data_IF_172652495068
#
_entry.id   IF_172652495068
#
_cell.length_a   1.000
_cell.length_b   1.000
_cell.length_c   1.000
_cell.angle_alpha   90.00
_cell.angle_beta   90.00
_cell.angle_gamma   90.00
#
_symmetry.space_group_name_H-M   'P 1'
#
loop_
_entity.id
_entity.type
_entity.pdbx_description
1 polymer ?
#
# COMPACT_ATOMS: atom_id res chain seq x y z
N UNK A 1 -10.82 -64.94 -32.96
CA UNK A 1 -10.02 -64.66 -32.00
C UNK A 1 -9.14 -62.90 -31.83
N UNK A 2 -9.49 -62.06 -30.73
CA UNK A 2 -8.90 -61.02 -29.95
C UNK A 2 -8.22 -59.92 -31.22
N UNK A 3 -9.07 -58.84 -30.68
CA UNK A 3 -8.33 -57.67 -30.32
C UNK A 3 -7.98 -57.47 -28.62
N UNK A 4 -6.41 -57.06 -28.86
CA UNK A 4 -6.66 -55.48 -28.52
C UNK A 4 -5.35 -54.64 -28.48
N UNK A 5 -4.80 -53.58 -29.09
CA UNK A 5 -4.66 -52.76 -27.84
C UNK A 5 -4.98 -51.02 -27.66
N UNK A 6 -4.94 -50.39 -27.07
CA UNK A 6 -5.25 -49.14 -26.26
C UNK A 6 -4.05 -47.92 -26.74
N UNK A 7 -4.77 -46.72 -27.70
CA UNK A 7 -4.60 -45.30 -26.89
C UNK A 7 -3.06 -44.86 -26.97
N UNK A 8 -2.89 -43.67 -27.85
CA UNK A 8 -2.20 -42.72 -27.24
C UNK A 8 -3.19 -41.01 -27.40
N UNK A 9 -3.27 -40.79 -26.48
CA UNK A 9 -3.61 -39.03 -26.65
C UNK A 9 -2.56 -38.55 -27.42
N UNK A 10 -2.74 -37.96 -27.91
CA UNK A 10 -1.90 -36.52 -28.44
C UNK A 10 -2.26 -35.54 -27.67
N UNK A 11 -1.12 -35.53 -26.75
CA UNK A 11 -0.79 -34.61 -25.68
C UNK A 11 -1.01 -33.23 -26.64
N UNK A 12 -1.52 -32.56 -26.80
CA UNK A 12 -1.24 -31.28 -27.19
C UNK A 12 -0.79 -30.40 -25.82
N UNK A 13 0.98 -30.20 -25.58
CA UNK A 13 1.21 -29.40 -24.86
C UNK A 13 0.44 -28.06 -25.72
N UNK A 14 0.03 -27.78 -24.26
CA UNK A 14 -0.26 -26.26 -24.69
C UNK A 14 0.89 -25.79 -23.30
N UNK A 15 2.36 -25.47 -24.00
CA UNK A 15 2.02 -24.21 -24.13
C UNK A 15 1.92 -23.10 -22.61
N UNK A 16 3.21 -23.34 -22.19
CA UNK A 16 3.58 -22.71 -21.09
C UNK A 16 2.22 -22.09 -20.29
N UNK A 17 2.13 -22.51 -19.17
CA UNK A 17 1.42 -21.93 -18.21
C UNK A 17 2.67 -20.46 -17.94
N UNK A 18 2.81 -19.19 -18.37
CA UNK A 18 3.25 -18.46 -18.00
C UNK A 18 2.64 -18.04 -17.34
N UNK A 19 3.42 -17.97 -16.27
CA UNK A 19 2.99 -17.12 -15.32
C UNK A 19 2.26 -15.85 -15.57
N UNK A 20 0.92 -15.77 -15.95
CA UNK A 20 0.39 -14.14 -15.58
C UNK A 20 1.17 -13.73 -14.63
N UNK A 21 2.10 -13.11 -14.27
CA UNK A 21 2.09 -12.06 -13.03
C UNK A 21 0.84 -11.61 -12.81
N UNK A 22 0.21 -11.49 -11.93
CA UNK A 22 -0.95 -11.71 -10.93
C UNK A 22 -1.37 -10.04 -10.98
N UNK A 23 -2.13 -9.62 -12.34
CA UNK A 23 -2.23 -8.47 -12.41
C UNK A 23 -2.51 -7.58 -11.73
N UNK A 24 -1.46 -6.93 -10.56
CA UNK A 24 -2.24 -6.13 -9.61
C UNK A 24 -2.90 -5.06 -9.70
N UNK A 25 -3.96 -5.13 -10.30
CA UNK A 25 -5.40 -4.07 -10.52
C UNK A 25 -5.49 -3.30 -9.41
N UNK A 26 -5.03 -2.66 -8.26
CA UNK A 26 -5.52 -1.98 -7.34
C UNK A 26 -6.21 -0.54 -7.47
N UNK A 27 -7.69 -0.80 -6.75
CA UNK A 27 -8.26 0.85 -7.21
C UNK A 27 -8.29 1.99 -5.93
N UNK A 28 -7.80 3.09 -6.69
CA UNK A 28 -8.01 4.36 -5.45
C UNK A 28 -8.60 5.25 -6.58
N UNK A 29 -9.36 5.59 -5.32
CA UNK A 29 -10.59 7.14 -5.64
C UNK A 29 -9.34 7.83 -5.10
N UNK A 30 -10.25 9.91 -5.96
CA UNK A 30 -9.32 10.78 -6.09
C UNK A 30 -9.46 11.12 -4.46
N UNK A 31 -10.54 11.09 -3.48
CA UNK A 31 -10.88 11.11 -2.35
C UNK A 31 -8.74 10.52 -1.48
N UNK A 32 -9.17 9.48 -1.44
CA UNK A 32 -7.82 9.00 -1.23
C UNK A 32 -6.93 9.12 -1.21
N UNK A 33 -6.47 9.65 -2.74
CA UNK A 33 -5.45 10.27 -3.09
C UNK A 33 -4.88 11.46 -2.67
N UNK A 34 -6.45 12.75 -2.11
CA UNK A 34 -6.32 14.09 -1.35
C UNK A 34 -5.55 13.58 -0.43
N UNK A 35 -6.49 13.08 0.39
CA UNK A 35 -6.15 12.11 1.55
C UNK A 35 -5.06 12.07 2.00
N UNK A 36 -3.99 10.99 1.51
CA UNK A 36 -2.84 10.78 1.57
C UNK A 36 -2.39 12.24 1.00
N UNK A 37 -1.78 12.87 0.67
CA UNK A 37 -1.38 14.18 0.24
C UNK A 37 -1.67 15.49 1.33
N UNK A 38 -2.77 14.78 1.70
CA UNK A 38 -3.29 15.82 2.91
C UNK A 38 -2.53 15.51 4.30
N UNK A 39 -2.26 14.58 4.60
CA UNK A 39 -1.40 13.55 5.78
C UNK A 39 0.06 13.80 5.44
N UNK A 40 0.43 13.51 4.25
CA UNK A 40 1.62 13.95 4.24
C UNK A 40 2.06 14.81 4.37
N UNK A 41 1.51 16.07 4.22
CA UNK A 41 1.45 17.77 3.80
C UNK A 41 1.63 17.84 5.57
N UNK A 42 0.86 17.50 6.29
CA UNK A 42 0.81 17.51 7.79
C UNK A 42 1.68 17.07 8.34
N UNK A 43 2.25 15.96 8.48
CA UNK A 43 3.59 14.84 8.86
C UNK A 43 4.47 15.81 8.65
N UNK A 44 5.17 16.53 7.76
CA UNK A 44 5.99 17.46 6.77
C UNK A 44 6.28 18.45 7.53
N UNK A 45 5.04 19.29 7.88
CA UNK A 45 4.60 20.34 8.76
C UNK A 45 5.26 20.56 9.89
N UNK A 46 4.98 19.58 10.77
CA UNK A 46 5.20 19.24 11.92
C UNK A 46 6.54 18.62 12.03
N UNK A 47 7.19 17.96 11.07
CA UNK A 47 8.31 17.50 11.25
C UNK A 47 9.89 19.20 10.98
N UNK A 48 9.46 19.76 10.24
CA UNK A 48 9.70 20.94 9.39
C UNK A 48 9.65 21.77 11.21
N UNK A 49 9.09 21.87 12.06
CA UNK A 49 9.06 22.87 13.75
C UNK A 49 9.79 22.21 14.43
N UNK A 50 9.80 21.07 14.03
CA UNK A 50 10.67 19.57 14.80
C UNK A 50 12.45 20.05 14.44
N UNK A 51 12.73 20.11 13.31
CA UNK A 51 13.74 20.51 12.53
C UNK A 51 14.51 21.82 12.28
N UNK A 52 13.68 22.74 12.73
CA UNK A 52 13.83 24.08 13.07
C UNK A 52 13.66 24.62 14.37
N UNK A 53 13.49 23.93 15.05
CA UNK A 53 13.01 24.04 16.45
C UNK A 53 14.46 23.87 17.28
N UNK A 54 15.62 24.33 17.68
CA UNK A 54 16.47 24.06 18.85
C UNK A 54 15.84 23.73 19.99
N UNK A 55 15.64 22.50 19.49
CA UNK A 55 14.80 21.55 21.19
C UNK A 55 15.24 22.75 22.67
N UNK A 56 15.91 23.17 22.47
CA UNK A 56 16.22 23.90 24.07
C UNK A 56 14.61 25.13 23.78
N UNK A 57 14.07 25.63 22.86
CA UNK A 57 13.13 26.64 22.67
C UNK A 57 11.69 25.92 22.65
N UNK A 58 11.40 25.07 22.40
CA UNK A 58 10.06 24.44 22.47
C UNK A 58 9.66 23.95 24.02
N UNK A 59 8.95 24.31 24.43
CA UNK A 59 8.24 23.95 25.48
C UNK A 59 8.09 22.52 25.70
N UNK A 60 8.05 22.48 27.12
CA UNK A 60 8.49 21.08 27.14
C UNK A 60 7.32 19.61 26.41
N UNK A 61 5.86 20.30 26.54
CA UNK A 61 4.66 19.54 25.89
C UNK A 61 4.53 19.67 24.51
N UNK A 62 5.17 20.46 23.44
CA UNK A 62 5.40 21.18 22.40
C UNK A 62 5.96 19.41 21.55
N UNK A 63 6.83 18.89 22.04
CA UNK A 63 7.38 18.22 21.10
C UNK A 63 6.73 16.30 21.57
N UNK A 64 6.25 16.34 22.17
CA UNK A 64 5.08 15.57 22.44
C UNK A 64 3.96 15.65 21.78
N UNK A 65 3.18 16.58 22.23
CA UNK A 65 1.97 17.01 21.05
C UNK A 65 2.20 17.07 19.45
N UNK A 66 3.52 17.01 18.95
CA UNK A 66 3.75 17.54 17.72
C UNK A 66 3.77 15.66 17.13
N UNK A 67 5.17 14.84 18.11
CA UNK A 67 5.06 13.53 17.78
C UNK A 67 3.87 12.51 18.04
N UNK A 68 2.56 13.10 19.02
CA UNK A 68 1.00 12.80 18.65
C UNK A 68 0.69 13.25 17.67
N UNK A 69 0.67 14.27 17.07
CA UNK A 69 -0.09 14.56 15.55
C UNK A 69 0.77 13.73 14.56
N UNK A 70 1.88 13.65 14.37
CA UNK A 70 2.55 13.06 13.41
C UNK A 70 1.92 11.23 13.20
N UNK A 71 2.04 11.13 14.57
CA UNK A 71 1.42 9.46 14.60
C UNK A 71 0.77 9.46 14.55
N UNK A 72 -0.61 10.08 14.60
CA UNK A 72 -1.97 9.82 14.34
C UNK A 72 -2.43 9.96 12.55
N UNK A 73 -1.18 11.15 11.96
CA UNK A 73 -1.30 11.32 10.99
C UNK A 73 -0.86 9.76 9.98
N UNK A 74 0.27 9.16 10.29
CA UNK A 74 0.79 8.50 10.21
C UNK A 74 -0.12 7.26 9.64
N UNK A 75 -0.92 6.78 11.24
CA UNK A 75 -1.72 5.76 11.21
C UNK A 75 -3.33 5.99 10.43
N UNK A 76 -3.27 7.22 10.34
CA UNK A 76 -4.78 7.48 8.99
C UNK A 76 -4.02 7.24 7.86
N UNK A 77 -2.83 7.12 7.52
CA UNK A 77 -1.96 7.32 6.20
C UNK A 77 -2.09 5.29 6.02
N UNK A 78 -1.76 4.85 7.10
CA UNK A 78 -1.87 3.51 6.96
C UNK A 78 -3.08 2.98 6.74
N UNK A 79 -4.09 3.21 7.56
CA UNK A 79 -5.66 2.84 7.31
C UNK A 79 -5.87 3.01 5.53
N UNK A 80 -5.80 4.26 4.99
CA UNK A 80 -6.21 4.45 4.12
C UNK A 80 -5.02 3.34 2.65
N UNK A 81 -3.79 2.98 3.26
CA UNK A 81 -3.36 1.94 2.39
C UNK A 81 -3.85 0.73 2.39
N UNK A 82 -4.09 0.21 3.86
CA UNK A 82 -5.07 -1.40 4.01
C UNK A 82 -5.88 -1.28 3.30
N UNK A 83 -6.97 -0.03 3.00
CA UNK A 83 -8.07 -0.04 2.25
C UNK A 83 -7.74 0.14 0.63
N UNK A 84 -6.59 0.02 0.36
CA UNK A 84 -6.38 0.17 -0.99
C UNK A 84 -5.62 -1.22 -1.10
N UNK A 85 -5.18 -1.95 -0.53
CA UNK A 85 -4.77 -3.50 -0.19
C UNK A 85 -5.93 -4.41 -0.37
N UNK A 86 -7.31 -4.07 -0.15
CA UNK A 86 -8.72 -4.59 -0.35
C UNK A 86 -9.71 -4.18 -1.70
N UNK A 87 -9.28 -3.09 -2.27
CA UNK A 87 -9.67 -2.54 -3.70
C UNK A 87 -9.42 -3.05 -4.42
N UNK A 88 -10.70 -3.33 -5.80
CA UNK A 88 -10.11 -3.75 -6.35
C UNK A 88 -10.81 -3.30 -7.75
N UNK A 89 -10.08 -2.79 -8.80
CA UNK A 89 -10.42 -2.47 -10.01
C UNK A 89 -11.28 -2.96 -11.09
#
# INVERSE_FOLDING_TARGET
MSRPVMASPRTRRRAGDGMQPDAFAFGITVEQVDALDQLLLTIAAHGDVIAAGNAYRLDSRTLPVLGSAIFDAAGAMRTILDQLALQRL
#
